data_IF_628735713819
#
_entry.id   IF_628735713819
#
_cell.length_a   1.000
_cell.length_b   1.000
_cell.length_c   1.000
_cell.angle_alpha   90.00
_cell.angle_beta   90.00
_cell.angle_gamma   90.00
#
_symmetry.space_group_name_H-M   'P 1'
#
loop_
_entity.id
_entity.type
_entity.pdbx_description
1 polymer ?
#
# COMPACT_ATOMS: atom_id res chain seq x y z
N UNK A 1 54.81 -26.81 -35.05
CA UNK A 1 55.10 -27.06 -36.54
C UNK A 1 53.66 -27.85 -36.76
N UNK A 2 52.47 -26.61 -37.24
CA UNK A 2 52.21 -25.97 -37.46
C UNK A 2 50.39 -25.67 -36.97
N UNK A 3 50.00 -24.46 -36.18
CA UNK A 3 48.88 -23.37 -37.04
C UNK A 3 47.83 -24.14 -37.51
N UNK A 4 46.75 -23.36 -36.80
CA UNK A 4 45.75 -23.02 -37.85
C UNK A 4 44.20 -22.77 -36.46
N UNK A 5 44.53 -21.44 -35.84
CA UNK A 5 43.40 -20.28 -35.99
C UNK A 5 42.51 -20.77 -36.33
N UNK A 6 41.10 -20.39 -35.55
CA UNK A 6 39.90 -20.40 -36.46
C UNK A 6 39.59 -18.95 -35.68
N UNK A 7 39.28 -18.26 -36.79
CA UNK A 7 38.57 -16.74 -36.91
C UNK A 7 37.87 -16.40 -36.07
N UNK A 8 37.33 -15.19 -35.35
CA UNK A 8 36.60 -14.36 -34.88
C UNK A 8 35.63 -14.31 -35.63
N UNK A 9 34.02 -14.40 -34.80
CA UNK A 9 33.23 -13.64 -35.78
C UNK A 9 32.92 -12.19 -34.79
N UNK A 10 32.94 -10.80 -34.98
CA UNK A 10 32.58 -10.29 -34.08
C UNK A 10 30.95 -9.83 -34.75
N UNK A 11 30.47 -9.73 -33.97
CA UNK A 11 29.39 -9.01 -34.31
C UNK A 11 28.68 -7.83 -33.12
N UNK A 12 28.23 -6.37 -33.14
CA UNK A 12 27.57 -5.08 -32.40
C UNK A 12 28.77 -5.02 -31.19
N UNK A 13 29.52 -3.83 -31.52
CA UNK A 13 28.95 -2.74 -31.60
C UNK A 13 27.70 -2.10 -30.37
N UNK A 14 27.88 -2.28 -29.30
CA UNK A 14 27.36 -1.35 -28.19
C UNK A 14 27.70 -0.02 -28.32
N UNK A 15 27.40 0.54 -28.56
CA UNK A 15 27.58 2.38 -28.50
C UNK A 15 27.45 2.85 -27.23
N UNK A 16 28.46 3.27 -26.45
CA UNK A 16 28.30 3.86 -25.59
C UNK A 16 26.76 4.88 -25.13
N UNK A 17 26.10 4.58 -24.25
CA UNK A 17 24.98 5.56 -23.87
C UNK A 17 25.51 6.62 -23.52
N UNK A 18 24.75 8.24 -23.90
CA UNK A 18 25.09 9.03 -23.82
C UNK A 18 24.20 9.77 -22.78
N UNK A 19 25.69 10.45 -22.05
CA UNK A 19 25.69 10.91 -21.03
C UNK A 19 24.16 12.63 -21.42
N UNK A 20 23.00 12.31 -21.43
CA UNK A 20 22.72 13.27 -21.47
C UNK A 20 22.08 13.45 -20.03
N UNK A 21 22.79 14.88 -19.47
CA UNK A 21 22.55 15.57 -18.37
C UNK A 21 23.04 16.36 -18.77
N UNK A 22 21.97 17.71 -18.00
CA UNK A 22 22.17 18.84 -18.37
C UNK A 22 21.22 20.00 -19.69
N UNK A 23 20.28 19.87 -19.66
CA UNK A 23 19.00 20.60 -20.38
C UNK A 23 17.78 20.62 -20.14
N UNK A 24 17.60 20.69 -18.85
CA UNK A 24 16.15 20.90 -18.18
C UNK A 24 16.32 21.44 -16.88
N UNK A 25 16.77 22.62 -16.30
CA UNK A 25 17.05 23.27 -14.95
C UNK A 25 16.35 24.85 -15.38
N UNK A 26 16.21 25.20 -16.37
CA UNK A 26 15.44 26.38 -16.95
C UNK A 26 13.97 26.69 -16.79
N UNK A 27 13.70 25.15 -17.34
CA UNK A 27 12.06 25.17 -17.46
C UNK A 27 11.11 25.33 -16.51
N UNK A 28 12.45 24.73 -14.97
CA UNK A 28 11.33 24.65 -13.93
C UNK A 28 10.73 25.93 -12.94
N UNK A 29 11.45 27.16 -13.13
CA UNK A 29 11.50 28.08 -12.22
C UNK A 29 9.86 29.02 -13.02
N UNK A 30 9.30 28.94 -13.92
CA UNK A 30 8.41 29.90 -14.53
C UNK A 30 6.98 28.81 -13.97
N UNK A 31 6.86 27.49 -14.27
CA UNK A 31 5.75 26.92 -13.65
C UNK A 31 5.19 27.27 -11.64
N UNK A 32 6.33 27.54 -11.10
CA UNK A 32 6.16 27.95 -9.69
C UNK A 32 4.97 29.09 -9.53
N UNK A 33 4.93 30.26 -10.88
CA UNK A 33 4.08 31.03 -10.31
C UNK A 33 2.72 31.17 -10.59
N UNK A 34 2.12 30.07 -11.41
CA UNK A 34 0.61 29.70 -11.89
C UNK A 34 0.78 29.00 -10.83
N UNK A 35 1.22 28.25 -10.04
CA UNK A 35 0.35 27.42 -8.91
C UNK A 35 -0.26 28.04 -7.42
N UNK A 36 0.39 29.51 -7.51
CA UNK A 36 -0.17 30.35 -6.50
C UNK A 36 -1.40 30.26 -6.51
N UNK A 37 -2.21 30.83 -7.87
CA UNK A 37 -3.43 30.87 -8.08
C UNK A 37 -4.11 30.02 -7.50
N UNK A 38 -3.96 28.91 -7.59
CA UNK A 38 -4.98 27.62 -7.22
C UNK A 38 -5.14 27.26 -5.40
N UNK A 39 -3.94 28.11 -5.19
CA UNK A 39 -3.58 27.79 -3.50
C UNK A 39 -4.90 28.59 -2.79
N UNK A 40 -6.00 28.64 -3.57
CA UNK A 40 -7.44 28.90 -2.42
C UNK A 40 -7.27 27.22 -1.53
N UNK A 41 -5.96 27.92 -0.36
CA UNK A 41 -6.24 26.94 0.96
C UNK A 41 -8.07 26.54 1.34
N UNK A 42 -8.39 25.75 1.37
CA UNK A 42 -9.99 26.03 2.39
C UNK A 42 -9.44 26.66 3.84
N UNK A 43 -10.57 27.50 3.63
CA UNK A 43 -10.58 27.80 4.91
C UNK A 43 -10.79 27.05 5.99
N UNK A 44 -9.24 27.28 7.15
CA UNK A 44 -9.30 26.27 8.39
C UNK A 44 -9.99 26.92 9.15
N UNK A 45 -10.89 25.99 9.29
CA UNK A 45 -12.16 26.04 10.05
C UNK A 45 -11.17 25.61 11.62
N UNK A 46 -10.95 26.17 12.72
CA UNK A 46 -10.26 25.52 13.81
C UNK A 46 -11.84 24.74 14.53
N UNK A 47 -11.34 23.39 14.63
CA UNK A 47 -11.78 22.62 15.11
C UNK A 47 -12.08 21.03 14.45
N UNK A 48 -11.96 21.18 13.35
CA UNK A 48 -12.12 20.44 12.14
C UNK A 48 -10.66 19.60 12.07
N UNK A 49 -10.83 18.16 12.21
CA UNK A 49 -9.84 17.09 11.82
C UNK A 49 -9.62 17.36 10.54
N UNK A 50 -8.43 17.41 9.72
CA UNK A 50 -8.13 17.32 7.90
C UNK A 50 -8.47 15.74 7.65
N UNK A 51 -9.07 14.82 8.11
CA UNK A 51 -8.65 13.66 7.87
C UNK A 51 -9.77 13.38 6.61
N UNK A 52 -8.70 12.64 5.35
CA UNK A 52 -8.94 12.53 4.19
C UNK A 52 -9.83 11.13 4.27
N UNK A 53 -10.90 11.00 3.02
CA UNK A 53 -11.89 10.07 2.68
C UNK A 53 -11.23 8.79 2.76
N UNK A 54 -10.54 8.94 1.83
CA UNK A 54 -10.04 7.67 1.21
C UNK A 54 -8.35 6.94 1.65
N UNK A 55 -7.79 6.05 1.72
CA UNK A 55 -6.45 6.08 1.64
C UNK A 55 -5.93 5.72 0.52
N UNK A 56 -4.42 6.48 0.84
CA UNK A 56 -3.03 6.23 0.17
C UNK A 56 -2.66 5.15 -0.58
N UNK A 57 -2.25 4.90 -1.79
CA UNK A 57 -1.97 3.93 -1.87
C UNK A 57 -0.21 3.00 -0.95
N UNK A 58 0.44 3.84 -0.27
CA UNK A 58 0.99 3.72 0.68
C UNK A 58 0.60 3.12 1.92
N UNK A 59 -0.66 3.86 2.46
CA UNK A 59 -1.20 2.85 3.59
C UNK A 59 -1.95 2.14 3.30
N UNK A 60 -2.43 1.47 2.06
CA UNK A 60 -3.15 0.63 1.77
C UNK A 60 -1.97 -0.54 1.30
N UNK A 61 -0.98 -0.74 0.86
CA UNK A 61 0.20 -1.56 1.54
C UNK A 61 1.12 -1.62 2.85
N UNK A 62 0.48 -0.77 3.64
CA UNK A 62 0.98 -0.94 4.74
C UNK A 62 -0.08 -1.70 5.79
N UNK A 63 -1.20 -1.63 5.46
CA UNK A 63 -2.03 -2.18 5.72
C UNK A 63 -2.09 -3.54 5.32
N UNK A 64 -1.75 -3.89 4.41
CA UNK A 64 -1.69 -5.33 3.22
C UNK A 64 -0.53 -5.95 4.29
N UNK A 65 1.05 -5.51 4.77
CA UNK A 65 1.62 -5.21 5.45
C UNK A 65 1.60 -6.30 6.65
N UNK A 66 0.61 -5.75 7.34
CA UNK A 66 0.55 -5.60 8.56
C UNK A 66 -0.49 -7.05 9.01
N UNK A 67 -1.47 -7.24 7.81
CA UNK A 67 -2.24 -8.05 7.72
C UNK A 67 -1.46 -9.80 7.39
N UNK A 68 -1.00 -9.44 6.54
CA UNK A 68 0.25 -10.28 6.76
C UNK A 68 1.05 -10.85 7.88
N UNK A 69 1.90 -9.92 8.43
CA UNK A 69 2.67 -10.05 9.67
C UNK A 69 2.01 -10.38 10.78
N UNK A 70 0.45 -10.00 10.96
CA UNK A 70 -0.44 -11.16 11.37
C UNK A 70 -0.54 -12.68 11.36
N UNK A 71 -1.07 -13.09 10.22
CA UNK A 71 -1.33 -14.23 9.77
C UNK A 71 -0.07 -14.85 9.96
N UNK A 72 0.95 -14.42 9.85
CA UNK A 72 2.52 -14.74 10.16
C UNK A 72 2.64 -15.47 11.57
N UNK A 73 2.49 -14.40 12.41
CA UNK A 73 2.15 -14.88 13.98
C UNK A 73 1.35 -16.05 14.28
N UNK A 74 -0.08 -16.28 13.74
CA UNK A 74 -0.85 -17.12 13.77
C UNK A 74 -0.56 -18.69 13.50
N UNK A 75 0.16 -17.90 11.97
CA UNK A 75 1.18 -19.52 11.64
C UNK A 75 1.92 -19.97 12.72
N UNK A 76 3.21 -19.28 13.10
CA UNK A 76 4.37 -19.55 14.12
C UNK A 76 3.49 -20.45 15.47
N UNK A 77 2.29 -19.32 16.04
CA UNK A 77 1.58 -19.84 17.22
C UNK A 77 0.93 -21.51 16.56
N UNK A 78 0.40 -21.64 15.90
CA UNK A 78 0.01 -22.91 15.52
C UNK A 78 1.40 -24.28 15.38
N UNK A 79 2.63 -23.66 14.83
CA UNK A 79 3.43 -24.41 14.79
C UNK A 79 4.23 -25.11 16.25
N UNK A 80 4.00 -23.96 17.40
CA UNK A 80 4.34 -24.36 18.29
C UNK A 80 3.31 -25.52 19.47
N UNK A 81 2.14 -25.61 18.61
CA UNK A 81 1.12 -26.40 19.75
C UNK A 81 0.63 -26.10 20.73
N UNK A 82 0.70 -24.67 20.67
CA UNK A 82 -0.22 -24.27 21.79
C UNK A 82 -1.78 -24.29 21.36
N UNK A 83 -2.74 -25.06 21.82
CA UNK A 83 -4.07 -24.88 22.28
C UNK A 83 -4.58 -23.53 22.62
N UNK A 84 -5.55 -22.73 21.83
CA UNK A 84 -5.84 -22.03 22.60
C UNK A 84 -7.27 -21.26 21.82
N UNK A 85 -8.53 -21.08 22.72
CA UNK A 85 -9.71 -20.88 22.70
C UNK A 85 -9.36 -19.24 21.25
N UNK A 86 -8.67 -18.63 21.69
CA UNK A 86 -8.04 -17.35 20.66
C UNK A 86 -7.98 -18.04 19.73
N UNK A 87 -6.88 -19.19 19.43
CA UNK A 87 -6.56 -19.82 18.02
C UNK A 87 -7.91 -20.09 17.31
N UNK A 88 -8.79 -20.77 17.84
CA UNK A 88 -9.90 -21.49 17.20
C UNK A 88 -10.66 -20.49 16.89
N UNK A 89 -10.68 -19.47 17.11
CA UNK A 89 -11.50 -18.50 16.22
C UNK A 89 -10.67 -17.45 15.42
N UNK A 90 -9.51 -17.39 15.65
CA UNK A 90 -8.46 -16.85 14.34
C UNK A 90 -8.03 -17.84 12.91
N UNK A 91 -8.32 -18.88 13.56
CA UNK A 91 -8.45 -20.04 12.51
C UNK A 91 -9.94 -19.84 11.49
N UNK A 92 -10.51 -19.29 12.08
CA UNK A 92 -12.05 -19.17 11.50
C UNK A 92 -11.91 -18.21 10.75
N UNK A 93 -11.19 -17.06 10.81
CA UNK A 93 -11.09 -15.81 10.13
C UNK A 93 -10.25 -16.55 8.65
N UNK A 94 -10.57 -15.55 7.74
CA UNK A 94 -9.69 -15.29 6.38
C UNK A 94 -8.11 -14.52 5.66
N UNK A 95 -7.05 -15.18 5.38
CA UNK A 95 -6.28 -14.72 5.55
C UNK A 95 -6.04 -13.45 4.58
N UNK A 96 -5.21 -12.75 4.60
CA UNK A 96 -5.12 -11.40 3.61
C UNK A 96 -4.95 -11.59 2.34
N UNK A 97 -4.89 -12.62 2.12
CA UNK A 97 -4.42 -13.31 0.73
C UNK A 97 -6.67 -13.73 0.09
N UNK A 98 -6.90 -14.16 1.24
CA UNK A 98 -8.46 -14.61 0.63
C UNK A 98 -9.67 -13.68 0.91
N UNK A 99 -8.94 -12.84 1.45
CA UNK A 99 -9.95 -11.22 2.05
C UNK A 99 -10.12 -10.13 0.32
N UNK A 100 -11.34 -9.92 0.42
CA UNK A 100 -11.85 -9.35 -0.94
C UNK A 100 -11.38 -8.00 -0.89
N UNK A 101 -10.64 -7.12 -1.52
CA UNK A 101 -10.30 -5.83 -1.35
C UNK A 101 -10.91 -4.56 -0.72
N UNK A 102 -12.25 -4.70 -1.07
CA UNK A 102 -13.33 -3.87 -0.12
C UNK A 102 -13.25 -3.82 1.57
N UNK A 103 -13.08 -5.18 2.36
CA UNK A 103 -13.09 -5.57 3.27
C UNK A 103 -11.59 -5.56 3.83
N UNK A 104 -10.98 -5.25 3.07
CA UNK A 104 -9.10 -5.28 3.52
C UNK A 104 -9.26 -3.38 3.97
N UNK A 105 -9.84 -2.73 3.26
CA UNK A 105 -9.55 -1.02 3.48
C UNK A 105 -11.70 -0.18 4.19
N UNK A 106 -11.92 -1.34 3.99
CA UNK A 106 -13.27 -0.56 4.68
C UNK A 106 -13.65 -1.44 5.90
N UNK A 107 -14.47 -0.20 6.73
CA UNK A 107 -15.25 -1.26 7.98
C UNK A 107 -16.54 -1.00 7.69
N UNK A 108 -17.36 -2.12 8.30
CA UNK A 108 -18.76 -1.65 8.40
C UNK A 108 -19.12 -0.44 9.60
N UNK A 109 -20.17 0.05 9.43
CA UNK A 109 -20.31 1.25 10.20
C UNK A 109 -22.11 1.21 9.69
N UNK A 110 -22.87 1.05 11.00
CA UNK A 110 -24.27 1.89 11.16
C UNK A 110 -24.72 3.01 10.37
N UNK A 111 -23.84 3.92 11.37
CA UNK A 111 -24.19 5.72 10.84
C UNK A 111 -22.91 6.24 9.50
N UNK A 112 -22.28 5.69 8.84
CA UNK A 112 -21.70 6.08 7.70
C UNK A 112 -22.71 6.03 6.47
N UNK A 113 -22.56 7.00 5.40
CA UNK A 113 -23.29 7.11 4.34
C UNK A 113 -23.02 5.65 3.57
N UNK A 114 -23.74 4.66 3.20
CA UNK A 114 -23.03 3.10 2.15
C UNK A 114 -22.70 2.26 3.46
N UNK A 115 -23.36 2.35 4.53
CA UNK A 115 -23.17 1.35 5.93
C UNK A 115 -21.48 1.02 6.03
N UNK A 116 -20.35 1.88 5.17
CA UNK A 116 -18.80 1.59 5.29
C UNK A 116 -18.16 2.92 5.13
N UNK A 117 -17.15 2.47 6.28
CA UNK A 117 -15.93 3.41 6.43
C UNK A 117 -14.75 3.09 6.41
N UNK A 118 -14.25 4.64 6.04
CA UNK A 118 -12.88 3.84 5.68
C UNK A 118 -11.53 3.17 7.20
N UNK A 119 -10.79 2.10 7.00
CA UNK A 119 -9.94 1.88 8.46
C UNK A 119 -9.55 2.71 9.11
N UNK A 120 -8.75 3.19 8.39
CA UNK A 120 -7.93 4.46 9.09
C UNK A 120 -9.02 5.95 9.67
N UNK A 121 -9.88 5.94 9.87
CA UNK A 121 -10.74 6.60 10.71
C UNK A 121 -11.76 5.78 12.01
N UNK A 122 -10.63 4.50 12.17
CA UNK A 122 -11.04 3.62 13.53
C UNK A 122 -10.16 4.09 14.47
N UNK A 123 -10.51 4.28 15.75
CA UNK A 123 -9.53 4.52 16.13
C UNK A 123 -8.43 3.74 16.63
N UNK A 124 -6.61 3.81 16.98
CA UNK A 124 -6.11 3.10 16.80
C UNK A 124 -6.21 1.92 16.05
N UNK A 125 -6.80 1.99 14.97
CA UNK A 125 -6.88 1.26 13.51
C UNK A 125 -5.28 -0.08 13.30
N UNK A 126 -4.37 1.20 14.01
CA UNK A 126 -3.06 -0.28 13.33
C UNK A 126 -2.91 -0.81 14.54
N UNK A 127 -3.54 -0.80 15.62
CA UNK A 127 -3.58 -1.90 16.84
C UNK A 127 -4.34 -2.60 16.79
N UNK A 128 -5.73 -2.18 17.16
CA UNK A 128 -6.96 -3.04 16.77
C UNK A 128 -7.12 -3.96 15.76
N UNK A 129 -7.54 -5.58 16.39
CA UNK A 129 -7.92 -6.67 15.47
C UNK A 129 -9.20 -5.55 14.96
N UNK A 130 -9.44 -5.56 13.39
CA UNK A 130 -10.61 -5.15 13.02
C UNK A 130 -11.21 -6.21 12.71
N UNK A 131 -12.20 -6.60 12.67
CA UNK A 131 -13.37 -8.19 11.67
C UNK A 131 -12.54 -8.36 10.41
N UNK A 132 -12.24 -9.25 9.74
CA UNK A 132 -12.08 -9.37 8.65
C UNK A 132 -13.29 -9.32 7.43
N UNK A 133 -14.16 -10.00 8.34
CA UNK A 133 -15.61 -10.58 7.95
C UNK A 133 -16.53 -9.13 7.83
N UNK A 134 -17.35 -8.62 6.83
CA UNK A 134 -18.34 -7.77 7.13
C UNK A 134 -19.62 -9.26 7.56
N UNK A 135 -20.70 -8.01 8.17
CA UNK A 135 -21.98 -8.67 7.43
C UNK A 135 -22.69 -8.81 6.68
N UNK A 136 -23.23 -10.12 6.22
CA UNK A 136 -23.78 -10.13 5.32
C UNK A 136 -25.06 -9.28 4.64
N UNK A 137 -25.01 -8.84 3.74
CA UNK A 137 -25.86 -8.07 3.06
C UNK A 137 -25.48 -6.85 3.18
N UNK A 138 -24.03 -6.15 3.87
CA UNK A 138 -23.37 -5.04 3.74
C UNK A 138 -22.24 -4.71 3.18
#
# INVERSE_FOLDING_TARGET
MALLAITSVGILSSSAVPLRAKANAAAAIKKRDLCVSKCVTPVITPGKARMKMDLSPTQKANIRKRLKAADDVVMKIQQSGVECNALTKLKAEPTEAQMPAKDKYTVFSRTFKGYRKSVHKVPHFTKVAIPRTAPAGF
#
